data_IF_606004286845
#
_entry.id   IF_606004286845
#
_cell.length_a   1.000
_cell.length_b   1.000
_cell.length_c   1.000
_cell.angle_alpha   90.00
_cell.angle_beta   90.00
_cell.angle_gamma   90.00
#
_symmetry.space_group_name_H-M   'P 1'
#
loop_
_entity.id
_entity.type
_entity.pdbx_description
1 polymer ?
#
# COMPACT_ATOMS: atom_id res chain seq x y z
N UNK A 1 -40.04 -61.06 47.94
CA UNK A 1 -41.23 -60.94 48.89
C UNK A 1 -40.76 -59.31 48.48
N UNK A 2 -42.51 -58.67 47.81
CA UNK A 2 -43.56 -57.97 48.59
C UNK A 2 -43.02 -56.42 48.35
N UNK A 3 -43.87 -56.37 47.36
CA UNK A 3 -45.15 -55.18 47.63
C UNK A 3 -45.10 -53.48 47.24
N UNK A 4 -45.18 -52.86 46.93
CA UNK A 4 -46.65 -52.49 46.14
C UNK A 4 -46.41 -50.86 46.19
N UNK A 5 -46.73 -50.14 45.41
CA UNK A 5 -47.60 -49.69 44.84
C UNK A 5 -47.79 -48.17 44.38
N UNK A 6 -48.54 -48.14 43.41
CA UNK A 6 -48.54 -46.53 42.93
C UNK A 6 -49.93 -46.28 43.68
N UNK A 7 -50.61 -44.75 43.55
CA UNK A 7 -50.45 -43.91 42.32
C UNK A 7 -50.82 -42.40 42.67
N UNK A 8 -50.43 -42.02 41.61
CA UNK A 8 -51.75 -41.11 40.24
C UNK A 8 -52.01 -39.63 40.83
N UNK A 9 -51.30 -38.94 39.90
CA UNK A 9 -52.62 -37.97 39.34
C UNK A 9 -52.46 -36.22 39.74
N UNK A 10 -52.36 -35.19 38.44
CA UNK A 10 -52.87 -33.73 38.82
C UNK A 10 -51.63 -33.27 38.75
N UNK A 11 -51.33 -32.04 38.01
CA UNK A 11 -52.10 -30.91 36.98
C UNK A 11 -51.38 -30.48 36.36
N UNK A 12 -51.79 -29.86 35.21
CA UNK A 12 -51.02 -29.29 33.80
C UNK A 12 -51.24 -27.97 34.62
N UNK A 13 -50.59 -26.59 34.49
CA UNK A 13 -50.43 -25.45 34.17
C UNK A 13 -49.21 -24.58 34.32
N UNK A 14 -48.88 -23.85 33.30
CA UNK A 14 -48.27 -23.06 33.00
C UNK A 14 -47.20 -22.77 32.51
N UNK A 15 -46.59 -23.20 31.22
CA UNK A 15 -45.44 -22.70 30.01
C UNK A 15 -45.68 -21.93 29.20
N UNK A 16 -46.75 -20.20 29.86
CA UNK A 16 -46.31 -20.11 28.35
C UNK A 16 -45.90 -18.33 29.13
N UNK A 17 -44.45 -17.77 28.92
CA UNK A 17 -44.25 -16.47 29.12
C UNK A 17 -42.71 -16.20 29.36
N UNK A 18 -41.88 -17.22 28.68
CA UNK A 18 -40.71 -17.00 28.73
C UNK A 18 -39.92 -17.07 27.28
N UNK A 19 -40.51 -16.91 26.06
CA UNK A 19 -39.96 -17.00 25.51
C UNK A 19 -40.02 -15.71 24.66
N UNK A 20 -40.95 -14.96 24.86
CA UNK A 20 -41.12 -13.38 24.42
C UNK A 20 -39.88 -12.30 25.16
N UNK A 21 -39.03 -12.58 26.30
CA UNK A 21 -38.46 -11.81 26.88
C UNK A 21 -37.09 -12.11 26.56
N UNK A 22 -36.62 -13.03 26.07
CA UNK A 22 -35.09 -13.45 25.54
C UNK A 22 -35.14 -12.80 24.08
N UNK A 23 -36.03 -12.58 23.56
CA UNK A 23 -35.83 -12.09 21.93
C UNK A 23 -35.92 -10.32 22.05
N UNK A 24 -36.76 -9.83 23.39
CA UNK A 24 -36.95 -8.50 23.49
C UNK A 24 -35.47 -7.81 24.24
N UNK A 25 -34.92 -8.62 24.96
CA UNK A 25 -33.36 -8.06 25.20
C UNK A 25 -32.80 -8.37 24.59
N UNK A 26 -32.70 -9.10 23.39
CA UNK A 26 -31.46 -8.88 22.17
C UNK A 26 -31.71 -7.89 21.21
N UNK A 27 -33.21 -7.29 21.20
CA UNK A 27 -33.13 -6.80 20.33
C UNK A 27 -32.93 -4.90 21.09
N UNK A 28 -33.09 -4.93 22.65
CA UNK A 28 -32.91 -3.83 23.05
C UNK A 28 -31.01 -3.77 23.00
N UNK A 29 -30.61 -4.59 23.01
CA UNK A 29 -29.13 -4.61 23.04
C UNK A 29 -28.51 -4.11 21.74
N UNK A 30 -28.93 -4.72 20.29
CA UNK A 30 -28.94 -4.63 19.94
C UNK A 30 -29.05 -2.72 19.30
N UNK A 31 -30.17 -2.54 19.49
CA UNK A 31 -30.61 -0.59 19.16
C UNK A 31 -29.41 0.01 20.06
N UNK A 32 -29.27 -0.73 21.62
CA UNK A 32 -28.33 0.14 22.34
C UNK A 32 -26.67 0.50 21.77
N UNK A 33 -26.33 -1.03 21.15
CA UNK A 33 -25.25 -0.68 20.96
C UNK A 33 -25.05 0.03 19.47
N UNK A 34 -25.89 0.03 18.67
CA UNK A 34 -26.34 1.24 17.27
C UNK A 34 -26.60 2.10 17.78
N UNK A 35 -26.50 2.71 18.90
CA UNK A 35 -26.76 4.40 19.46
C UNK A 35 -25.88 4.56 20.36
N UNK A 36 -24.81 3.52 20.40
CA UNK A 36 -23.46 4.11 20.64
C UNK A 36 -22.18 3.87 20.25
N UNK A 37 -22.81 3.30 19.36
CA UNK A 37 -21.99 3.01 17.84
C UNK A 37 -22.20 4.75 16.60
N UNK A 38 -23.72 5.17 16.94
CA UNK A 38 -24.07 6.52 16.35
C UNK A 38 -23.28 7.68 17.07
N UNK A 39 -23.36 7.20 18.73
CA UNK A 39 -22.84 8.84 19.79
C UNK A 39 -21.25 8.44 19.82
N UNK A 40 -20.48 7.47 19.60
CA UNK A 40 -18.78 7.57 19.56
C UNK A 40 -18.66 7.90 17.54
N UNK A 41 -19.09 7.52 16.74
CA UNK A 41 -19.14 8.47 15.07
C UNK A 41 -19.26 9.71 15.42
N UNK A 42 -20.66 10.02 16.24
CA UNK A 42 -21.28 11.62 15.99
C UNK A 42 -20.01 12.49 17.17
N UNK A 43 -19.13 11.75 18.25
CA UNK A 43 -18.04 12.69 19.11
C UNK A 43 -17.28 13.02 18.04
N UNK A 44 -17.01 11.55 17.10
CA UNK A 44 -15.46 12.02 15.97
C UNK A 44 -15.67 13.18 15.23
N UNK A 45 -16.94 13.28 14.61
CA UNK A 45 -17.71 14.34 13.71
C UNK A 45 -17.88 15.67 14.12
N UNK A 46 -18.17 15.67 15.10
CA UNK A 46 -18.64 17.18 15.59
C UNK A 46 -18.45 16.95 17.25
N UNK A 47 -17.00 17.04 17.76
CA UNK A 47 -16.16 17.26 18.57
C UNK A 47 -15.33 17.74 18.73
N UNK A 48 -14.90 18.37 17.12
CA UNK A 48 -13.26 19.28 16.41
C UNK A 48 -13.95 20.53 15.38
N UNK A 49 -14.06 21.78 16.21
CA UNK A 49 -13.97 22.53 15.64
C UNK A 49 -12.46 23.31 14.80
N UNK A 50 -12.69 23.02 13.55
CA UNK A 50 -11.14 23.20 12.78
C UNK A 50 -10.68 24.31 13.30
N UNK A 51 -9.44 24.54 13.90
CA UNK A 51 -8.61 26.14 13.77
C UNK A 51 -8.80 26.97 12.46
N UNK A 52 -8.76 28.13 12.40
CA UNK A 52 -8.89 29.01 11.74
C UNK A 52 -8.00 28.43 10.78
N UNK A 53 -8.26 27.98 9.30
CA UNK A 53 -7.37 28.63 8.54
C UNK A 53 -6.95 29.60 7.41
N UNK A 54 -5.81 29.95 7.86
CA UNK A 54 -5.54 31.40 6.54
C UNK A 54 -5.40 30.77 5.28
N UNK A 55 -6.88 31.27 5.01
CA UNK A 55 -6.79 31.04 3.50
C UNK A 55 -5.40 31.63 2.04
N UNK A 56 -4.41 30.01 2.32
CA UNK A 56 -3.75 30.26 1.26
C UNK A 56 -4.47 30.50 -0.02
N UNK A 57 -3.87 31.12 -1.19
CA UNK A 57 -4.86 30.79 -2.51
C UNK A 57 -5.29 29.21 -2.89
N UNK A 58 -6.35 28.75 -3.35
CA UNK A 58 -6.61 27.76 -3.76
C UNK A 58 -5.87 27.10 -4.46
N UNK A 59 -5.36 26.42 -5.04
CA UNK A 59 -4.92 25.43 -5.87
C UNK A 59 -5.53 25.55 -6.97
N UNK A 60 -5.06 26.03 -7.94
CA UNK A 60 -5.53 26.42 -9.41
C UNK A 60 -5.48 24.94 -10.07
N UNK A 61 -6.70 24.70 -10.48
CA UNK A 61 -6.69 23.41 -11.00
C UNK A 61 -5.47 23.30 -12.57
N UNK A 62 -4.85 22.44 -12.48
CA UNK A 62 -3.46 22.16 -13.74
C UNK A 62 -4.44 22.17 -14.82
N UNK A 63 -4.67 23.33 -15.74
CA UNK A 63 -5.46 22.81 -17.04
C UNK A 63 -3.89 21.54 -17.76
N UNK A 64 -4.55 20.08 -17.82
CA UNK A 64 -4.67 19.33 -18.60
C UNK A 64 -4.18 19.74 -20.58
N UNK A 65 -2.83 20.07 -19.92
CA UNK A 65 -2.54 20.75 -22.08
C UNK A 65 -1.85 19.78 -22.63
N UNK A 66 -2.35 18.57 -22.82
CA UNK A 66 -2.34 17.69 -23.92
C UNK A 66 -3.54 17.71 -24.68
N UNK A 67 -3.03 17.96 -25.90
CA UNK A 67 -3.95 17.45 -26.92
C UNK A 67 -4.16 16.30 -26.82
N UNK A 68 -5.57 15.68 -27.51
CA UNK A 68 -5.38 13.85 -27.73
C UNK A 68 -4.85 13.19 -28.94
N UNK A 69 -3.59 13.39 -28.68
CA UNK A 69 -2.53 12.71 -29.12
C UNK A 69 -1.52 12.03 -27.84
N UNK A 70 -1.01 10.89 -28.92
CA UNK A 70 -0.26 9.77 -27.94
C UNK A 70 -0.03 9.77 -26.44
N UNK A 71 -0.39 9.11 -25.64
CA UNK A 71 -0.60 9.03 -24.32
C UNK A 71 1.49 8.92 -23.93
N UNK A 72 1.60 9.81 -22.83
CA UNK A 72 3.23 9.59 -23.03
C UNK A 72 3.73 8.63 -22.02
N UNK A 73 4.86 7.95 -22.55
CA UNK A 73 5.22 7.18 -21.81
C UNK A 73 5.62 7.17 -20.38
N UNK A 74 5.30 6.95 -19.37
CA UNK A 74 5.87 6.66 -18.10
C UNK A 74 7.03 6.13 -18.51
N UNK A 75 8.00 6.94 -17.53
CA UNK A 75 9.15 6.62 -17.09
C UNK A 75 9.75 7.00 -15.94
N UNK A 76 9.35 6.14 -14.34
CA UNK A 76 9.59 7.03 -13.52
C UNK A 76 10.69 5.63 -12.72
N UNK A 77 10.94 6.63 -11.66
CA UNK A 77 12.19 6.05 -9.98
C UNK A 77 11.68 5.32 -9.12
N UNK A 78 11.51 4.69 -8.44
CA UNK A 78 11.42 4.53 -7.42
C UNK A 78 12.15 4.87 -6.39
N UNK A 79 11.64 6.06 -5.43
CA UNK A 79 13.04 6.80 -4.14
C UNK A 79 12.06 6.35 -2.81
N UNK A 80 12.77 5.03 -2.18
CA UNK A 80 12.87 4.34 -1.05
C UNK A 80 12.65 5.56 0.30
N UNK A 81 12.50 4.92 1.54
CA UNK A 81 12.34 6.13 2.43
C UNK A 81 13.81 6.27 3.00
N UNK A 82 14.19 5.31 3.04
CA UNK A 82 16.21 5.58 3.39
C UNK A 82 16.91 6.68 2.38
N UNK A 83 16.55 6.75 1.05
CA UNK A 83 17.07 7.72 0.18
C UNK A 83 16.49 9.55 0.75
N UNK A 84 15.66 9.41 1.80
CA UNK A 84 15.18 10.82 1.83
C UNK A 84 15.90 11.15 3.12
N UNK A 85 16.51 9.64 3.85
CA UNK A 85 17.44 10.34 5.28
C UNK A 85 18.73 11.37 5.15
N UNK A 86 18.76 12.30 5.78
CA UNK A 86 19.59 13.14 6.14
C UNK A 86 20.45 12.68 7.37
N UNK A 87 21.91 13.09 7.26
CA UNK A 87 22.57 12.74 8.77
C UNK A 87 22.24 14.30 9.59
N UNK A 88 22.16 15.08 9.19
CA UNK A 88 22.24 16.50 9.79
C UNK A 88 19.95 16.87 10.60
N UNK A 89 19.10 15.72 9.75
CA UNK A 89 17.88 16.17 10.53
C UNK A 89 17.26 17.35 10.54
N UNK A 90 17.81 18.69 9.29
CA UNK A 90 17.03 19.91 9.23
C UNK A 90 16.51 19.73 8.02
N UNK A 91 15.80 20.90 7.73
CA UNK A 91 14.66 21.58 6.76
C UNK A 91 15.82 21.39 5.34
N UNK A 92 17.08 22.20 5.23
CA UNK A 92 17.95 22.74 4.98
C UNK A 92 18.74 21.25 3.85
N UNK A 93 18.97 20.04 4.84
CA UNK A 93 19.64 19.19 3.95
C UNK A 93 18.69 18.11 3.63
N UNK A 94 17.48 18.55 3.96
CA UNK A 94 16.30 17.36 3.32
C UNK A 94 15.76 17.86 2.18
N UNK A 95 15.73 19.33 1.93
CA UNK A 95 15.71 20.13 0.98
C UNK A 95 17.16 19.98 -0.45
N UNK A 96 17.79 20.01 0.13
CA UNK A 96 19.45 19.66 -0.61
C UNK A 96 19.11 18.30 -1.27
N UNK A 97 18.96 17.41 -0.77
CA UNK A 97 19.01 16.15 -0.88
C UNK A 97 17.89 15.50 -1.94
N UNK A 98 16.83 16.39 -1.73
CA UNK A 98 15.89 15.81 -2.30
C UNK A 98 15.68 16.56 -3.40
N UNK A 99 16.07 17.95 -3.93
CA UNK A 99 16.22 18.55 -4.82
C UNK A 99 17.01 18.02 -5.80
N UNK A 100 18.66 17.38 -5.15
CA UNK A 100 19.10 16.41 -5.81
C UNK A 100 18.50 15.24 -6.60
N UNK A 101 17.74 14.39 -5.94
CA UNK A 101 17.12 13.30 -6.50
C UNK A 101 16.45 13.83 -7.67
N UNK A 102 15.03 14.80 -7.42
CA UNK A 102 14.37 15.41 -8.49
C UNK A 102 15.37 15.66 -9.67
N UNK A 103 16.02 16.88 -9.74
CA UNK A 103 16.52 17.48 -10.92
C UNK A 103 17.51 16.44 -11.33
N UNK A 104 18.40 15.17 -10.87
CA UNK A 104 19.15 14.01 -11.54
C UNK A 104 18.05 13.20 -12.18
N UNK A 105 16.61 13.26 -11.54
CA UNK A 105 15.84 12.12 -12.30
C UNK A 105 14.98 12.70 -13.77
N UNK A 106 14.93 13.95 -13.52
CA UNK A 106 14.53 15.04 -14.59
C UNK A 106 15.81 15.11 -15.64
N UNK A 107 16.72 15.24 -15.16
CA UNK A 107 17.85 14.97 -16.18
C UNK A 107 18.65 13.97 -16.78
N UNK A 108 18.04 12.81 -16.09
CA UNK A 108 18.17 11.69 -16.62
C UNK A 108 16.89 10.85 -17.66
N UNK A 109 15.67 11.94 -18.08
CA UNK A 109 14.60 11.65 -18.73
C UNK A 109 13.33 10.94 -18.11
N UNK A 110 13.39 10.71 -16.76
CA UNK A 110 11.96 10.76 -16.10
C UNK A 110 11.35 11.51 -16.08
N UNK A 111 9.70 11.00 -15.91
CA UNK A 111 8.73 11.75 -16.16
C UNK A 111 7.77 11.71 -14.85
N UNK A 112 8.48 11.08 -13.57
CA UNK A 112 7.87 10.08 -12.64
C UNK A 112 8.34 9.75 -11.22
N UNK A 113 8.11 10.67 -10.57
CA UNK A 113 8.63 9.85 -9.25
C UNK A 113 8.15 9.22 -8.48
N UNK A 114 8.01 7.74 -7.97
CA UNK A 114 7.49 6.93 -6.72
C UNK A 114 7.91 7.05 -5.55
N UNK A 115 7.92 8.00 -4.53
CA UNK A 115 8.44 8.11 -3.43
C UNK A 115 7.45 8.14 -1.75
N UNK A 116 8.84 7.16 -1.25
CA UNK A 116 8.00 6.74 0.00
C UNK A 116 7.85 6.87 1.11
N UNK A 117 6.67 7.63 1.10
CA UNK A 117 6.31 8.35 2.60
C UNK A 117 5.49 8.39 3.26
N UNK A 118 5.14 6.87 3.60
CA UNK A 118 4.54 6.30 4.15
C UNK A 118 5.46 4.96 4.47
N UNK A 119 6.36 4.56 5.13
CA UNK A 119 6.96 2.91 5.01
C UNK A 119 6.94 2.23 6.41
N UNK A 120 6.36 2.90 7.72
CA UNK A 120 5.89 2.31 8.77
C UNK A 120 4.89 2.71 9.98
N UNK A 121 3.35 2.76 9.28
CA UNK A 121 2.58 3.00 9.89
C UNK A 121 2.74 5.02 10.59
N UNK A 122 3.68 5.53 10.03
CA UNK A 122 4.34 6.70 10.28
C UNK A 122 4.08 7.76 8.95
N UNK A 123 4.43 8.89 8.84
CA UNK A 123 4.29 10.11 8.08
C UNK A 123 5.68 10.92 7.99
N UNK A 124 5.75 11.16 6.37
CA UNK A 124 6.71 12.16 5.99
C UNK A 124 5.86 13.33 5.41
N UNK A 125 4.68 13.62 6.44
CA UNK A 125 3.64 14.81 6.58
C UNK A 125 3.10 15.06 7.52
N UNK A 126 2.53 16.28 7.33
CA UNK A 126 1.42 16.36 8.99
C UNK A 126 0.09 15.60 8.94
N UNK A 127 0.06 14.63 9.51
CA UNK A 127 -0.78 13.39 9.28
C UNK A 127 -1.91 13.50 10.85
N UNK A 128 -3.07 13.42 11.15
CA UNK A 128 -3.86 13.17 12.10
C UNK A 128 -4.08 11.78 12.11
N UNK A 129 -3.22 10.65 11.82
CA UNK A 129 -3.62 9.20 11.72
C UNK A 129 -2.51 8.92 12.21
N UNK A 130 -1.10 9.42 11.67
CA UNK A 130 -0.16 8.35 11.86
C UNK A 130 1.06 9.56 12.50
N UNK A 131 1.95 9.19 13.17
CA UNK A 131 3.14 9.32 13.87
C UNK A 131 4.31 10.11 12.76
N UNK A 132 4.33 11.43 12.90
CA UNK A 132 6.32 11.68 12.09
C UNK A 132 7.03 10.52 11.63
N UNK A 133 7.16 10.45 10.98
CA UNK A 133 8.20 9.33 10.79
C UNK A 133 9.84 9.88 11.43
N UNK A 134 10.49 8.62 12.15
CA UNK A 134 11.63 8.36 12.06
C UNK A 134 13.02 9.28 11.03
N UNK A 135 12.56 8.91 10.17
CA UNK A 135 13.54 9.38 8.86
C UNK A 135 14.03 10.95 8.95
N UNK A 136 13.09 11.60 9.21
CA UNK A 136 12.80 13.06 9.62
C UNK A 136 13.56 13.37 10.32
N UNK A 137 13.99 12.88 11.41
CA UNK A 137 14.60 13.28 12.51
C UNK A 137 15.22 12.53 13.70
N UNK A 138 15.32 11.17 13.30
CA UNK A 138 15.81 10.19 13.72
C UNK A 138 14.90 9.02 14.95
N UNK A 139 13.84 10.03 15.29
CA UNK A 139 12.60 9.56 16.50
C UNK A 139 11.61 9.56 15.92
N UNK A 140 10.57 8.75 15.72
CA UNK A 140 9.02 8.79 15.42
C UNK A 140 8.38 9.49 16.34
N UNK A 141 7.60 10.43 15.72
CA UNK A 141 6.50 11.03 16.31
C UNK A 141 7.25 12.58 16.15
N UNK A 142 8.42 12.63 16.47
CA UNK A 142 9.08 14.21 16.32
C UNK A 142 8.81 14.97 15.14
N UNK A 143 8.19 15.98 15.61
CA UNK A 143 7.91 17.24 14.63
C UNK A 143 9.37 17.63 13.88
N UNK A 144 9.41 17.50 12.55
CA UNK A 144 10.50 17.94 11.87
C UNK A 144 10.76 19.76 11.96
N UNK A 145 8.88 20.14 12.27
CA UNK A 145 8.78 21.81 11.73
C UNK A 145 8.88 22.14 10.50
N UNK A 146 8.50 21.30 9.60
CA UNK A 146 8.30 21.77 8.28
C UNK A 146 7.15 20.94 7.70
N UNK A 147 6.66 20.39 6.67
CA UNK A 147 6.56 19.72 5.93
C UNK A 147 7.00 19.27 4.51
N UNK A 148 7.36 18.28 4.55
CA UNK A 148 8.12 17.69 3.33
C UNK A 148 7.56 17.42 2.41
N UNK A 149 6.34 16.68 2.42
CA UNK A 149 5.44 15.83 1.31
C UNK A 149 5.21 17.13 0.63
N UNK A 150 4.43 18.54 0.98
CA UNK A 150 4.57 19.83 0.13
C UNK A 150 5.48 20.05 -0.40
N UNK A 151 6.68 19.96 0.29
CA UNK A 151 8.25 20.56 -0.94
C UNK A 151 8.70 19.59 -1.57
N UNK A 152 8.33 18.15 -1.42
CA UNK A 152 8.69 17.35 -2.76
C UNK A 152 7.40 17.38 -3.80
N UNK A 153 6.19 17.23 -3.79
CA UNK A 153 5.47 17.78 -4.45
C UNK A 153 5.69 19.12 -5.28
N UNK A 154 6.02 20.15 -4.69
CA UNK A 154 6.22 21.38 -5.36
C UNK A 154 7.69 21.21 -5.82
N UNK A 155 8.68 20.87 -6.01
CA UNK A 155 9.65 20.23 -6.15
C UNK A 155 9.60 19.66 -7.58
N UNK A 156 9.10 18.41 -7.17
CA UNK A 156 8.63 17.71 -8.45
C UNK A 156 7.90 17.99 -9.36
N UNK A 157 6.02 18.85 -9.43
CA UNK A 157 6.12 19.92 -10.25
C UNK A 157 6.97 20.93 -10.99
N UNK A 158 7.69 21.40 -10.30
CA UNK A 158 8.34 22.28 -10.78
C UNK A 158 9.39 22.26 -11.79
N UNK A 159 9.47 20.79 -11.77
CA UNK A 159 10.42 19.83 -12.91
C UNK A 159 9.81 19.57 -13.92
N UNK A 160 8.19 19.22 -13.51
CA UNK A 160 7.40 18.69 -14.84
C UNK A 160 7.79 17.54 -14.53
N UNK A 161 7.72 16.71 -13.36
CA UNK A 161 7.67 15.38 -12.80
C UNK A 161 6.58 15.13 -12.23
N UNK A 162 5.94 13.75 -12.69
CA UNK A 162 5.02 13.05 -11.71
C UNK A 162 4.82 12.68 -10.32
N UNK A 163 4.43 12.77 -9.44
CA UNK A 163 4.71 12.94 -7.89
C UNK A 163 3.33 11.80 -7.21
N UNK A 164 3.61 10.57 -7.49
CA UNK A 164 3.48 9.25 -6.88
C UNK A 164 3.29 9.14 -5.05
N UNK A 165 2.66 9.29 -4.27
CA UNK A 165 3.12 8.61 -2.80
C UNK A 165 3.10 7.47 -2.43
N UNK A 166 4.29 6.58 -2.13
CA UNK A 166 4.06 5.18 -2.08
C UNK A 166 4.08 4.99 -0.48
N UNK A 167 2.88 4.48 -0.20
CA UNK A 167 2.65 3.43 0.97
C UNK A 167 3.14 2.19 0.91
N UNK A 168 3.56 1.53 2.26
CA UNK A 168 3.22 0.51 2.71
C UNK A 168 2.55 0.11 2.89
N UNK A 169 0.99 -0.99 2.83
CA UNK A 169 -0.49 -0.45 3.52
C UNK A 169 -0.25 -1.45 4.41
N UNK A 170 0.77 -2.61 4.99
CA UNK A 170 0.59 -3.02 6.59
C UNK A 170 1.87 -2.54 7.33
N UNK A 171 2.89 -2.55 7.08
CA UNK A 171 3.96 -2.77 8.08
C UNK A 171 4.04 -1.53 8.49
N UNK A 172 3.87 -2.20 10.03
CA UNK A 172 4.30 -1.05 11.37
C UNK A 172 5.34 -0.88 11.66
N UNK A 173 6.47 -1.90 11.61
CA UNK A 173 7.44 -2.34 12.14
C UNK A 173 8.39 -3.08 11.33
N UNK A 174 9.64 -3.11 11.52
CA UNK A 174 10.30 -4.29 10.77
C UNK A 174 11.22 -4.98 12.27
N UNK A 175 11.78 -5.86 12.67
CA UNK A 175 12.44 -6.42 13.74
C UNK A 175 13.26 -4.98 14.19
N UNK A 176 13.81 -4.16 13.64
CA UNK A 176 14.83 -3.39 13.58
C UNK A 176 14.88 -1.67 13.92
N UNK A 177 13.63 -1.84 12.98
CA UNK A 177 12.94 -0.11 12.09
C UNK A 177 11.37 0.20 12.28
N UNK A 178 11.03 0.90 12.84
CA UNK A 178 12.13 2.15 13.62
C UNK A 178 12.40 1.48 15.45
N UNK A 179 13.20 1.86 15.41
CA UNK A 179 13.92 1.36 16.60
C UNK A 179 13.15 1.32 17.84
N UNK A 180 12.41 2.30 17.97
CA UNK A 180 10.96 2.69 19.27
C UNK A 180 10.03 3.19 18.66
N UNK A 181 8.23 2.50 18.79
CA UNK A 181 7.33 3.45 17.90
C UNK A 181 6.84 4.56 19.02
N UNK A 182 6.26 5.68 18.42
CA UNK A 182 5.92 7.03 19.06
C UNK A 182 4.43 6.53 19.99
N UNK A 183 4.19 7.49 20.80
CA UNK A 183 3.23 6.71 21.70
C UNK A 183 1.59 6.90 20.88
N UNK A 184 1.54 7.86 19.77
CA UNK A 184 0.43 8.09 18.91
C UNK A 184 1.02 6.90 17.65
N UNK A 185 1.48 6.03 17.79
CA UNK A 185 1.57 4.87 16.50
C UNK A 185 -0.01 4.47 17.14
N UNK A 186 -0.48 3.76 15.69
CA UNK A 186 -1.61 2.78 15.69
C UNK A 186 -1.06 1.82 17.05
N UNK A 187 -0.27 0.97 16.59
CA UNK A 187 0.08 -0.42 17.30
C UNK A 187 0.44 0.38 18.91
N UNK A 188 0.89 0.79 18.93
CA UNK A 188 0.87 1.63 20.79
C UNK A 188 -0.49 2.10 21.03
N UNK A 189 -1.25 2.86 20.41
CA UNK A 189 -2.76 2.44 20.81
C UNK A 189 -3.33 1.66 20.86
N UNK A 190 -3.71 1.09 19.99
CA UNK A 190 -4.93 -0.33 19.85
C UNK A 190 -4.18 -0.98 20.67
N UNK A 191 -2.82 -2.04 20.47
CA UNK A 191 -2.67 -3.01 20.33
C UNK A 191 -2.88 -3.87 21.87
N UNK A 192 -3.07 -2.59 22.59
CA UNK A 192 -3.78 -3.44 24.14
C UNK A 192 -5.19 -3.64 24.32
N UNK A 193 -5.78 -2.93 23.57
CA UNK A 193 -7.31 -3.52 23.45
C UNK A 193 -8.06 -4.14 22.27
N UNK A 194 -7.17 -3.97 21.30
CA UNK A 194 -7.36 -4.66 19.97
C UNK A 194 -6.26 -5.79 19.39
N UNK A 195 -5.41 -6.22 20.18
CA UNK A 195 -4.17 -7.08 19.63
C UNK A 195 -4.38 -7.81 18.61
N UNK A 196 -5.80 -8.58 18.04
CA UNK A 196 -6.34 -9.15 17.09
C UNK A 196 -5.97 -8.28 15.63
N UNK A 197 -6.12 -6.87 15.51
CA UNK A 197 -5.62 -5.85 13.99
C UNK A 197 -4.06 -5.82 14.08
N UNK A 198 -3.87 -6.41 14.66
CA UNK A 198 -1.79 -6.69 14.47
C UNK A 198 -1.58 -8.50 14.21
N UNK A 199 -0.63 -8.75 13.03
CA UNK A 199 0.04 -9.43 12.62
C UNK A 199 1.97 -9.35 13.65
N UNK A 200 2.04 -10.42 14.08
CA UNK A 200 3.78 -10.79 14.43
C UNK A 200 4.48 -11.68 13.47
N UNK A 201 5.45 -11.44 12.97
CA UNK A 201 6.03 -12.17 12.20
C UNK A 201 7.61 -11.46 12.40
N UNK A 202 8.83 -12.69 12.24
CA UNK A 202 10.06 -12.49 12.41
C UNK A 202 10.46 -11.46 13.09
N UNK A 203 9.66 -10.67 14.10
CA UNK A 203 9.82 -9.25 14.89
C UNK A 203 9.44 -8.16 14.30
N UNK A 204 8.53 -8.17 13.33
CA UNK A 204 8.00 -7.41 12.57
C UNK A 204 6.47 -7.47 13.06
N UNK A 205 5.97 -6.14 13.12
CA UNK A 205 4.33 -5.92 13.39
C UNK A 205 3.94 -5.48 12.18
N UNK A 206 2.98 -6.40 11.84
CA UNK A 206 2.11 -5.67 10.59
C UNK A 206 0.31 -5.47 10.77
N UNK A 207 -0.19 -4.39 10.00
CA UNK A 207 -1.81 -4.53 10.31
C UNK A 207 -2.47 -5.60 9.62
N UNK A 208 -3.38 -5.95 10.07
CA UNK A 208 -4.17 -7.20 9.99
C UNK A 208 -5.58 -6.72 9.25
N UNK A 209 -5.44 -7.34 7.98
CA UNK A 209 -6.84 -6.81 6.85
C UNK A 209 -7.89 -7.13 6.75
N UNK A 210 -7.66 -8.27 7.83
CA UNK A 210 -9.23 -9.45 8.07
C UNK A 210 -9.96 -8.31 8.62
N UNK A 211 -9.63 -7.54 9.65
CA UNK A 211 -10.44 -6.60 10.72
C UNK A 211 -11.11 -5.01 9.62
N UNK A 212 -12.52 -4.99 9.37
CA UNK A 212 -13.10 -3.87 8.42
C UNK A 212 -12.25 -2.50 9.00
N UNK A 213 -12.31 -2.54 10.54
CA UNK A 213 -11.42 -1.14 11.06
C UNK A 213 -10.33 -0.67 10.66
N UNK A 214 -9.05 -2.14 10.59
CA UNK A 214 -7.66 -1.82 9.89
C UNK A 214 -7.96 -1.36 8.46
N UNK A 215 -8.78 -2.08 7.68
CA UNK A 215 -9.19 -1.85 6.21
C UNK A 215 -9.60 0.18 6.14
N UNK A 216 -10.39 0.39 7.36
CA UNK A 216 -10.71 1.90 6.84
C UNK A 216 -9.66 2.31 7.71
N UNK A 217 -9.09 1.90 8.40
CA UNK A 217 -7.81 3.02 8.78
C UNK A 217 -6.52 3.01 7.99
N UNK A 218 -6.04 2.15 6.87
CA UNK A 218 -5.51 2.11 5.88
C UNK A 218 -6.01 3.38 4.37
N UNK A 219 -7.08 2.80 4.10
CA UNK A 219 -8.00 4.07 3.08
C UNK A 219 -8.21 5.27 3.61
N UNK A 220 -8.23 5.46 4.95
CA UNK A 220 -8.48 6.84 5.60
C UNK A 220 -7.54 7.16 5.20
N UNK A 221 -6.11 6.69 5.56
CA UNK A 221 -4.81 6.98 5.46
C UNK A 221 -4.30 7.64 4.19
N UNK A 222 -4.80 6.69 3.08
CA UNK A 222 -4.26 6.78 1.55
C UNK A 222 -5.39 8.66 0.82
N UNK A 223 -6.59 8.16 1.58
CA UNK A 223 -7.76 9.74 1.12
C UNK A 223 -6.95 11.20 2.06
N UNK A 224 -6.45 11.09 3.10
CA UNK A 224 -5.85 11.53 4.04
C UNK A 224 -4.96 12.65 3.08
N UNK A 225 -3.77 11.60 1.96
CA UNK A 225 -3.22 12.13 1.52
C UNK A 225 -3.31 12.79 0.01
N UNK A 226 -4.51 12.68 -0.49
CA UNK A 226 -5.05 13.06 -1.33
C UNK A 226 -6.28 14.35 -1.18
N UNK A 227 -6.52 14.04 0.22
CA UNK A 227 -7.23 15.49 0.42
C UNK A 227 -6.35 16.62 0.68
N UNK A 228 -5.01 16.44 0.86
CA UNK A 228 -4.22 17.70 1.40
C UNK A 228 -3.32 18.03 0.64
N UNK A 229 -3.18 17.07 -0.59
CA UNK A 229 -1.76 17.63 -1.79
C UNK A 229 -2.20 17.05 -3.10
N UNK A 230 -1.76 17.59 -3.80
CA UNK A 230 -1.18 17.60 -5.25
C UNK A 230 -0.73 16.70 -5.33
N UNK A 231 -0.97 15.55 -5.18
CA UNK A 231 -0.51 13.92 -5.72
C UNK A 231 -0.70 13.52 -7.03
N UNK A 232 -0.13 13.09 -7.51
CA UNK A 232 -0.56 12.69 -9.38
C UNK A 232 -1.19 11.23 -8.99
N UNK A 233 -0.73 10.75 -7.60
CA UNK A 233 -0.72 9.17 -7.28
C UNK A 233 -0.44 8.93 -6.29
N UNK A 234 -1.26 7.40 -5.64
CA UNK A 234 -0.96 6.53 -4.38
C UNK A 234 -0.71 5.27 -5.14
N UNK A 235 0.66 5.02 -4.22
CA UNK A 235 1.36 3.62 -4.90
C UNK A 235 1.43 3.01 -3.36
N UNK A 236 1.23 1.85 -3.91
CA UNK A 236 1.50 0.74 -2.56
C UNK A 236 2.46 -0.08 -3.23
N UNK A 237 3.42 -0.55 -2.74
CA UNK A 237 4.34 -1.97 -2.88
C UNK A 237 3.46 -3.60 -2.90
N UNK A 238 4.34 -4.20 -2.75
CA UNK A 238 4.20 -5.79 -2.14
C UNK A 238 3.95 -6.31 -1.49
N UNK A 239 3.97 -5.42 -0.44
CA UNK A 239 4.10 -6.18 1.00
C UNK A 239 2.83 -5.98 1.80
N UNK A 240 2.04 -7.69 1.44
CA UNK A 240 0.74 -7.90 1.83
C UNK A 240 0.76 -8.76 2.82
N UNK A 241 0.38 -9.87 2.96
CA UNK A 241 0.60 -10.92 3.90
C UNK A 241 2.18 -11.26 4.15
N UNK A 242 3.14 -11.05 5.56
CA UNK A 242 4.13 -11.20 5.52
C UNK A 242 4.51 -12.54 5.75
N UNK A 243 3.63 -13.79 5.71
CA UNK A 243 4.10 -15.11 5.26
C UNK A 243 2.96 -15.62 4.89
N UNK A 244 3.20 -17.01 4.54
CA UNK A 244 2.10 -17.98 4.75
C UNK A 244 1.40 -18.96 5.59
N UNK A 245 2.46 -18.55 6.57
CA UNK A 245 2.10 -19.28 8.32
C UNK A 245 0.55 -19.58 8.48
N UNK A 246 -0.06 -20.54 9.21
CA UNK A 246 -1.14 -20.25 9.48
C UNK A 246 -1.39 -19.75 10.88
N UNK A 247 -0.14 -19.07 11.97
CA UNK A 247 0.03 -18.75 13.18
C UNK A 247 -0.25 -17.32 12.83
N UNK A 248 -0.06 -16.45 11.97
CA UNK A 248 -0.04 -15.39 11.64
C UNK A 248 -1.56 -14.26 12.15
N UNK A 249 -2.54 -15.06 11.59
CA UNK A 249 -3.54 -14.53 12.10
C UNK A 249 -4.59 -15.41 12.57
N UNK A 250 -4.13 -16.81 12.95
CA UNK A 250 -5.18 -18.15 13.25
C UNK A 250 -6.41 -17.96 14.08
N UNK A 251 -6.53 -16.76 14.84
CA UNK A 251 -7.30 -16.51 16.57
C UNK A 251 -8.79 -16.11 15.22
N UNK A 252 -8.29 -14.53 14.20
CA UNK A 252 -9.09 -14.58 13.09
C UNK A 252 -9.75 -15.09 11.82
N UNK A 253 -8.76 -15.96 11.69
CA UNK A 253 -9.64 -16.77 10.84
C UNK A 253 -10.08 -17.80 11.74
N UNK A 254 -9.51 -18.60 13.12
CA UNK A 254 -10.72 -19.26 13.53
C UNK A 254 -12.60 -18.63 13.73
N UNK A 255 -12.24 -17.27 14.15
CA UNK A 255 -13.51 -16.51 14.43
C UNK A 255 -14.34 -16.28 13.02
N UNK A 256 -13.76 -16.38 11.97
CA UNK A 256 -14.44 -16.21 10.68
C UNK A 256 -15.28 -17.47 10.63
N UNK A 257 -14.23 -18.36 10.37
CA UNK A 257 -14.84 -20.35 10.13
C UNK A 257 -15.96 -20.46 10.97
N UNK A 258 -15.82 -19.71 12.58
CA UNK A 258 -17.39 -20.21 13.39
C UNK A 258 -18.28 -19.08 13.11
N UNK A 259 -18.16 -18.47 12.47
CA UNK A 259 -19.48 -17.61 11.84
C UNK A 259 -20.27 -17.24 10.81
N UNK A 260 -19.82 -18.36 9.96
CA UNK A 260 -19.66 -18.86 8.55
C UNK A 260 -20.19 -20.26 7.80
N UNK A 261 -21.51 -20.34 7.55
CA UNK A 261 -21.80 -22.11 7.23
C UNK A 261 -20.82 -22.65 6.21
N UNK A 262 -20.22 -22.37 5.35
CA UNK A 262 -19.06 -22.68 4.39
C UNK A 262 -17.96 -21.64 4.35
N UNK A 263 -17.08 -21.50 4.89
CA UNK A 263 -16.02 -20.81 5.51
C UNK A 263 -15.29 -21.39 4.34
N UNK A 264 -14.29 -20.12 3.35
CA UNK A 264 -13.06 -20.47 2.68
C UNK A 264 -12.10 -21.22 3.38
N UNK A 265 -11.05 -21.79 2.30
CA UNK A 265 -10.02 -21.68 2.68
C UNK A 265 -8.85 -20.66 3.33
N UNK A 266 -7.96 -20.92 4.12
CA UNK A 266 -7.20 -19.95 4.83
C UNK A 266 -6.61 -19.10 3.56
N UNK A 267 -5.42 -19.74 2.49
CA UNK A 267 -5.69 -18.65 1.64
C UNK A 267 -6.53 -17.85 1.09
N UNK A 268 -7.68 -18.61 0.85
CA UNK A 268 -8.55 -17.85 -0.21
C UNK A 268 -9.14 -17.02 0.69
N UNK A 269 -9.36 -17.01 2.27
CA UNK A 269 -9.74 -15.84 2.70
C UNK A 269 -9.22 -14.97 3.06
N UNK A 270 -7.49 -15.09 3.19
CA UNK A 270 -6.67 -13.64 2.64
C UNK A 270 -6.62 -12.89 1.83
N UNK A 271 -6.92 -13.56 0.66
CA UNK A 271 -7.12 -12.68 -0.66
C UNK A 271 -8.15 -12.38 -0.52
N UNK A 272 -9.20 -12.61 -0.01
CA UNK A 272 -10.69 -11.95 0.01
C UNK A 272 -10.71 -10.38 1.08
N UNK A 273 -10.02 -10.63 2.36
CA UNK A 273 -9.64 -9.69 2.81
C UNK A 273 -8.43 -8.34 2.38
N UNK A 274 -7.46 -8.96 1.41
CA UNK A 274 -6.82 -8.27 0.54
C UNK A 274 -7.59 -7.65 -0.51
N UNK A 275 -8.40 -8.12 -1.07
CA UNK A 275 -9.11 -7.24 -2.07
C UNK A 275 -9.95 -6.45 -1.61
N UNK A 276 -10.53 -6.96 -0.40
CA UNK A 276 -11.24 -6.09 -0.02
C UNK A 276 -10.75 -4.60 0.72
N UNK A 277 -9.58 -4.94 1.47
CA UNK A 277 -8.42 -3.65 1.09
C UNK A 277 -8.23 -2.82 -0.17
N UNK A 278 -7.77 -3.60 -0.94
CA UNK A 278 -7.31 -2.37 -2.07
C UNK A 278 -8.47 -1.78 -2.46
N UNK A 279 -9.71 -2.56 -2.65
CA UNK A 279 -11.28 -2.15 -3.62
C UNK A 279 -11.66 -0.72 -2.10
N UNK A 280 -11.21 -0.83 -0.97
CA UNK A 280 -11.56 -0.13 -0.05
C UNK A 280 -10.66 1.63 -0.47
N UNK A 281 -9.09 0.95 -0.53
CA UNK A 281 -8.42 2.03 -0.97
C UNK A 281 -9.01 2.72 -2.08
N UNK A 282 -8.81 2.10 -2.74
CA UNK A 282 -9.36 2.60 -4.99
C UNK A 282 -10.90 3.60 -4.33
N UNK A 283 -11.78 2.79 -3.39
CA UNK A 283 -12.98 3.71 -3.62
C UNK A 283 -12.86 5.20 -2.68
N UNK A 284 -11.96 5.04 -1.40
CA UNK A 284 -11.65 6.40 -0.80
C UNK A 284 -10.56 7.09 -1.59
N UNK A 285 -9.90 6.47 -2.08
CA UNK A 285 -8.89 7.80 -3.01
C UNK A 285 -10.00 8.40 -4.17
N UNK A 286 -11.25 7.47 -4.91
CA UNK A 286 -11.83 7.95 -6.26
C UNK A 286 -12.60 8.95 -5.64
N UNK A 287 -13.20 8.79 -4.26
CA UNK A 287 -13.93 9.84 -3.42
C UNK A 287 -13.61 10.74 -3.52
N UNK A 288 -12.61 11.09 -2.98
CA UNK A 288 -11.84 12.48 -2.85
C UNK A 288 -11.71 12.92 -4.01
N UNK A 289 -10.98 12.63 -5.27
CA UNK A 289 -10.28 12.65 -6.51
C UNK A 289 -10.34 11.91 -7.91
N UNK A 290 -10.89 11.47 -8.59
CA UNK A 290 -11.06 10.47 -9.68
C UNK A 290 -9.96 10.29 -10.48
N UNK A 291 -8.88 11.72 -10.75
CA UNK A 291 -7.99 11.54 -11.40
C UNK A 291 -6.85 11.51 -10.59
N UNK A 292 -6.62 10.65 -9.47
CA UNK A 292 -5.63 10.92 -8.91
C UNK A 292 -5.22 9.00 -8.68
N UNK A 293 -4.20 8.71 -9.60
CA UNK A 293 -3.94 7.69 -10.09
C UNK A 293 -3.95 6.28 -8.19
N UNK A 294 -4.54 5.14 -8.45
CA UNK A 294 -3.95 4.44 -7.77
C UNK A 294 -3.47 2.86 -8.50
N UNK A 295 -2.23 2.49 -8.16
CA UNK A 295 -1.17 1.29 -8.32
C UNK A 295 -0.56 0.92 -7.33
N UNK A 296 -0.32 -0.29 -8.03
CA UNK A 296 0.37 -1.62 -6.94
C UNK A 296 1.37 -2.07 -7.75
N UNK A 297 3.04 -1.82 -6.93
CA UNK A 297 4.09 -2.78 -7.63
C UNK A 297 4.02 -4.28 -6.93
N UNK A 298 3.40 -5.36 -7.64
CA UNK A 298 3.45 -6.71 -7.18
C UNK A 298 4.87 -7.48 -7.25
N UNK A 299 4.87 -8.33 -6.63
CA UNK A 299 5.78 -9.07 -7.30
C UNK A 299 6.03 -9.37 -8.11
N UNK A 300 7.33 -9.84 -8.79
CA UNK A 300 7.25 -9.96 -10.99
C UNK A 300 6.73 -11.34 -10.83
N UNK A 301 6.95 -12.19 -9.87
CA UNK A 301 6.02 -13.88 -9.92
C UNK A 301 5.17 -13.84 -9.15
N UNK A 302 4.04 -13.94 -10.17
CA UNK A 302 2.73 -13.82 -10.15
C UNK A 302 1.92 -15.06 -8.80
N UNK A 303 3.01 -16.37 -9.14
CA UNK A 303 2.56 -17.54 -7.89
C UNK A 303 3.19 -16.46 -6.42
N UNK A 304 4.17 -15.97 -6.37
CA UNK A 304 4.19 -15.47 -5.00
C UNK A 304 3.69 -14.32 -4.34
N UNK A 305 2.82 -13.43 -5.41
CA UNK A 305 1.73 -12.92 -5.46
C UNK A 305 0.62 -13.28 -4.58
N UNK A 306 0.13 -14.60 -5.15
CA UNK A 306 -0.60 -15.34 -5.18
C UNK A 306 -0.69 -16.30 -3.42
N UNK A 307 0.57 -16.64 -2.92
CA UNK A 307 0.72 -17.57 -1.46
C UNK A 307 0.53 -16.19 -0.76
N UNK A 308 1.03 -14.93 -0.88
CA UNK A 308 1.01 -13.25 -0.29
C UNK A 308 -0.71 -13.11 0.23
N UNK A 309 -1.64 -13.35 -0.44
CA UNK A 309 -2.76 -13.09 -1.12
C UNK A 309 -2.96 -11.83 -1.71
N UNK A 310 -2.05 -11.34 -2.62
CA UNK A 310 -2.37 -10.48 -3.46
C UNK A 310 -3.02 -10.78 -4.80
N UNK A 311 -3.89 -10.74 -4.98
CA UNK A 311 -4.85 -11.25 -6.03
C UNK A 311 -4.95 -10.24 -7.40
N UNK A 312 -3.36 -10.39 -7.96
CA UNK A 312 -3.21 -9.60 -9.20
C UNK A 312 -4.04 -9.62 -10.31
N UNK A 313 -4.74 -11.36 -10.48
CA UNK A 313 -5.42 -11.39 -12.12
C UNK A 313 -6.63 -10.70 -11.75
N UNK A 314 -7.77 -10.85 -10.38
CA UNK A 314 -8.56 -9.95 -10.18
C UNK A 314 -8.45 -8.84 -10.38
N UNK A 315 -7.62 -7.96 -9.79
CA UNK A 315 -7.10 -6.46 -9.69
C UNK A 315 -6.82 -6.09 -11.16
N UNK A 316 -5.93 -6.89 -11.72
CA UNK A 316 -6.20 -6.56 -13.54
C UNK A 316 -7.50 -6.65 -14.48
N UNK A 317 -8.08 -7.62 -14.00
CA UNK A 317 -8.94 -7.79 -15.11
C UNK A 317 -10.40 -7.13 -14.24
N UNK A 318 -11.09 -6.77 -13.31
CA UNK A 318 -11.77 -6.11 -12.85
C UNK A 318 -11.33 -4.46 -12.17
N UNK A 319 -12.49 -3.48 -12.71
CA UNK A 319 -12.21 -2.48 -12.64
C UNK A 319 -12.25 -1.89 -11.14
N UNK A 320 -12.14 -0.91 -10.43
CA UNK A 320 -12.60 -0.78 -9.16
C UNK A 320 -11.21 -1.40 -8.40
N UNK A 321 -10.25 -1.83 -8.43
CA UNK A 321 -9.23 -2.30 -7.68
C UNK A 321 -8.04 -1.18 -7.33
N UNK A 322 -7.42 -0.62 -8.95
CA UNK A 322 -6.44 -0.21 -9.21
C UNK A 322 -6.15 0.48 -10.70
N UNK A 323 -5.43 1.62 -10.64
CA UNK A 323 -5.16 2.26 -12.44
C UNK A 323 -4.37 1.89 -13.10
N UNK A 324 -3.13 1.05 -12.14
CA UNK A 324 -2.10 0.53 -12.92
C UNK A 324 -1.89 -0.63 -12.00
N UNK A 325 -0.64 -1.40 -12.55
CA UNK A 325 0.31 -2.21 -11.88
C UNK A 325 1.63 -2.37 -12.79
N UNK A 326 3.01 -2.22 -11.69
CA UNK A 326 3.65 -2.36 -11.69
C UNK A 326 4.90 -3.52 -11.44
N UNK A 327 4.67 -4.73 -11.84
CA UNK A 327 5.44 -5.85 -11.43
C UNK A 327 6.45 -5.64 -11.32
N UNK A 328 7.07 -6.18 -9.94
CA UNK A 328 9.01 -5.82 -10.39
C UNK A 328 9.47 -7.07 -11.08
N UNK A 329 9.80 -6.51 -11.65
CA UNK A 329 10.44 -7.73 -13.05
C UNK A 329 11.46 -7.86 -12.88
N UNK A 330 12.31 -8.05 -11.70
CA UNK A 330 13.76 -8.15 -10.96
C UNK A 330 14.76 -9.32 -11.38
N UNK A 331 14.26 -10.02 -12.94
CA UNK A 331 15.22 -11.17 -13.12
C UNK A 331 16.36 -10.88 -14.64
N UNK A 332 17.36 -11.12 -14.37
CA UNK A 332 17.94 -11.10 -15.93
C UNK A 332 16.98 -12.19 -16.67
N UNK A 333 17.55 -11.88 -17.96
CA UNK A 333 17.04 -12.77 -19.19
C UNK A 333 17.73 -14.26 -19.18
N UNK A 334 19.09 -14.74 -18.34
CA UNK A 334 19.30 -15.66 -18.04
C UNK A 334 18.68 -16.19 -16.61
N UNK A 335 18.26 -15.54 -15.94
CA UNK A 335 17.81 -15.84 -14.85
C UNK A 335 17.37 -17.04 -14.53
N UNK A 336 17.60 -18.69 -13.84
CA UNK A 336 17.52 -19.79 -13.76
C UNK A 336 15.86 -19.96 -13.42
N UNK A 337 14.91 -19.32 -12.18
CA UNK A 337 14.26 -19.63 -12.04
C UNK A 337 12.98 -19.25 -12.76
N UNK A 338 13.83 -17.99 -13.36
CA UNK A 338 12.37 -16.92 -13.94
C UNK A 338 13.00 -15.89 -14.62
N UNK A 339 13.19 -16.34 -15.88
CA UNK A 339 13.95 -15.37 -16.87
C UNK A 339 12.91 -14.31 -16.73
N UNK A 340 13.46 -12.85 -17.15
CA UNK A 340 12.59 -11.82 -17.10
C UNK A 340 11.82 -11.84 -18.62
N UNK A 341 12.14 -12.37 -19.52
CA UNK A 341 11.28 -12.65 -20.91
C UNK A 341 9.65 -13.23 -20.26
N UNK A 342 10.14 -14.56 -19.97
CA UNK A 342 9.22 -15.28 -19.15
C UNK A 342 8.04 -14.43 -18.06
N UNK A 343 8.81 -13.99 -17.46
CA UNK A 343 7.82 -12.95 -16.60
C UNK A 343 7.09 -12.05 -17.04
N UNK A 344 7.51 -11.38 -17.97
CA UNK A 344 7.12 -10.65 -18.81
C UNK A 344 5.38 -10.86 -19.19
N UNK A 345 5.61 -11.91 -20.01
CA UNK A 345 4.65 -12.34 -20.67
C UNK A 345 3.86 -13.47 -19.89
N UNK A 346 4.12 -14.06 -19.09
CA UNK A 346 3.30 -14.28 -18.00
C UNK A 346 1.90 -12.74 -17.28
N UNK A 347 2.79 -12.00 -17.34
CA UNK A 347 1.64 -10.29 -16.89
C UNK A 347 1.43 -9.98 -17.84
N UNK A 348 1.46 -9.81 -19.05
CA UNK A 348 0.99 -9.83 -20.22
C UNK A 348 -0.18 -10.48 -20.95
N UNK A 349 -0.20 -12.02 -20.49
CA UNK A 349 -1.29 -12.49 -20.40
C UNK A 349 -2.04 -13.02 -20.13
N UNK A 350 -2.29 -11.88 -18.35
CA UNK A 350 -3.37 -11.58 -17.79
C UNK A 350 -4.33 -10.79 -18.05
N UNK A 351 -5.38 -11.40 -18.34
CA UNK A 351 -6.73 -10.44 -18.56
C UNK A 351 -7.00 -9.23 -18.19
N UNK A 352 -6.80 -7.84 -18.57
CA UNK A 352 -6.74 -6.48 -17.95
C UNK A 352 -8.09 -6.13 -18.74
N UNK A 353 -8.75 -5.11 -17.75
CA UNK A 353 -9.98 -4.56 -18.05
C UNK A 353 -9.24 -3.11 -18.63
N UNK A 354 -10.12 -2.26 -19.85
CA UNK A 354 -9.29 -1.35 -20.82
C UNK A 354 -8.88 -0.33 -19.91
N UNK A 355 -9.19 0.22 -19.25
CA UNK A 355 -8.63 1.56 -18.07
C UNK A 355 -7.62 0.85 -17.43
N UNK A 356 -6.74 -0.51 -17.62
CA UNK A 356 -5.43 -0.59 -16.58
C UNK A 356 -4.28 -0.62 -17.35
N UNK A 357 -3.33 -0.01 -17.07
CA UNK A 357 -2.01 0.52 -17.24
C UNK A 357 -1.12 -0.80 -16.82
N UNK A 358 -0.17 -1.29 -17.74
CA UNK A 358 0.77 -2.25 -17.22
C UNK A 358 2.03 -1.08 -17.63
N UNK A 359 3.29 -1.22 -16.28
CA UNK A 359 4.34 -0.46 -16.03
C UNK A 359 4.78 -1.65 -15.80
N UNK A 360 6.52 -2.00 -16.51
CA UNK A 360 7.16 -3.11 -16.20
C UNK A 360 8.44 -2.35 -15.04
N UNK A 361 8.13 -2.76 -13.78
CA UNK A 361 9.61 -2.54 -12.70
C UNK A 361 10.53 -3.08 -13.32
N UNK A 362 11.87 -2.55 -13.50
CA UNK A 362 13.02 -2.95 -13.41
C UNK A 362 14.40 -3.07 -12.39
N UNK A 363 15.08 -4.09 -12.32
CA UNK A 363 16.01 -3.92 -11.42
C UNK A 363 17.37 -3.25 -11.24
N UNK A 364 17.62 -1.82 -11.37
CA UNK A 364 18.48 -1.11 -11.81
C UNK A 364 19.50 -0.95 -10.65
N UNK A 365 18.97 -1.98 -9.23
CA UNK A 365 20.32 -2.12 -8.54
C UNK A 365 21.11 -3.25 -8.93
N UNK A 366 20.58 -4.57 -9.40
CA UNK A 366 21.41 -5.44 -9.70
C UNK A 366 22.16 -5.39 -11.07
N UNK A 367 21.83 -4.16 -11.86
CA UNK A 367 22.91 -3.59 -13.36
C UNK A 367 24.32 -4.09 -12.44
N UNK A 368 25.30 -4.79 -13.09
CA UNK A 368 26.76 -4.73 -12.88
C UNK A 368 27.11 -5.44 -11.50
N UNK A 369 26.22 -6.32 -10.93
CA UNK A 369 26.99 -6.88 -9.95
C UNK A 369 26.34 -8.42 -10.27
N UNK A 370 26.85 -9.40 -9.49
CA UNK A 370 26.82 -11.08 -9.24
C UNK A 370 25.94 -11.60 -9.06
N UNK A 371 24.42 -10.76 -9.22
CA UNK A 371 22.97 -11.12 -8.59
C UNK A 371 22.99 -12.05 -10.07
N UNK A 372 21.93 -13.32 -9.39
CA UNK A 372 21.12 -14.21 -10.50
C UNK A 372 22.51 -14.65 -11.18
N UNK A 373 23.05 -15.41 -9.81
CA UNK A 373 24.82 -16.13 -10.35
C UNK A 373 25.41 -15.33 -11.13
N UNK A 374 25.08 -13.97 -11.63
CA UNK A 374 26.23 -13.29 -12.22
C UNK A 374 26.04 -12.84 -13.26
N UNK A 375 24.58 -13.29 -13.91
CA UNK A 375 24.11 -13.21 -15.19
C UNK A 375 23.95 -11.65 -15.40
N UNK A 376 23.51 -10.71 -14.25
CA UNK A 376 23.76 -9.40 -14.56
C UNK A 376 25.48 -8.34 -15.09
N UNK A 377 26.11 -9.27 -15.12
CA UNK A 377 27.28 -9.39 -15.60
C UNK A 377 27.68 -9.51 -17.20
N UNK A 378 26.88 -10.67 -17.72
CA UNK A 378 27.12 -10.57 -19.25
C UNK A 378 27.01 -9.21 -20.17
N UNK A 379 26.44 -8.31 -19.83
CA UNK A 379 26.22 -7.32 -20.90
C UNK A 379 25.98 -5.73 -20.15
N UNK A 380 26.05 -4.57 -20.59
CA UNK A 380 26.12 -3.90 -19.89
C UNK A 380 24.91 -2.80 -20.41
N UNK A 381 23.90 -3.46 -20.93
CA UNK A 381 22.58 -3.10 -21.81
C UNK A 381 21.26 -3.42 -21.26
N UNK A 382 20.89 -4.42 -20.14
CA UNK A 382 20.57 -5.23 -19.69
C UNK A 382 19.12 -4.38 -19.54
N UNK A 383 19.11 -3.45 -18.53
CA UNK A 383 18.20 -2.43 -18.16
C UNK A 383 17.32 -1.96 -19.45
N UNK A 384 18.32 -2.04 -20.49
CA UNK A 384 17.63 -0.95 -21.81
C UNK A 384 17.10 -1.99 -22.27
N UNK A 385 17.21 -3.34 -22.79
CA UNK A 385 16.65 -3.96 -23.50
C UNK A 385 15.06 -4.50 -23.15
N UNK A 386 15.32 -4.54 -21.63
CA UNK A 386 14.18 -5.03 -20.78
C UNK A 386 13.23 -3.93 -21.11
N UNK A 387 13.24 -2.39 -20.77
CA UNK A 387 12.76 -1.31 -21.01
C UNK A 387 11.91 -1.87 -22.43
N UNK A 388 13.16 -2.29 -23.52
CA UNK A 388 12.47 -1.88 -24.90
C UNK A 388 11.54 -3.29 -25.06
N UNK A 389 11.88 -4.64 -24.38
CA UNK A 389 10.54 -5.44 -24.76
C UNK A 389 9.57 -5.15 -23.79
N UNK A 390 9.46 -4.55 -22.73
CA UNK A 390 8.24 -4.08 -22.31
C UNK A 390 7.50 -3.67 -22.95
N UNK A 391 8.19 -2.27 -23.77
CA UNK A 391 7.23 -1.16 -24.22
C UNK A 391 6.50 -1.88 -25.87
N UNK A 392 7.72 -2.53 -26.41
CA UNK A 392 7.44 -3.34 -27.50
C UNK A 392 5.72 -4.33 -27.48
N UNK A 393 6.03 -4.71 -25.74
CA UNK A 393 5.00 -6.24 -25.38
C UNK A 393 3.73 -5.26 -25.11
N UNK A 394 3.47 -3.83 -25.15
CA UNK A 394 2.69 -3.02 -25.11
C UNK A 394 2.28 -2.60 -23.22
N UNK A 395 3.24 -3.27 -22.82
CA UNK A 395 3.20 -1.71 -21.38
C UNK A 395 3.55 -0.40 -21.80
N UNK A 396 2.77 0.43 -20.93
CA UNK A 396 2.57 1.68 -21.09
C UNK A 396 3.38 2.84 -20.30
N UNK A 397 4.62 1.99 -19.91
CA UNK A 397 5.97 2.91 -19.46
C UNK A 397 6.69 1.36 -18.42
N UNK A 398 7.96 2.42 -17.92
CA UNK A 398 8.93 1.32 -17.13
C UNK A 398 9.34 2.29 -15.58
N UNK A 399 9.77 1.11 -14.25
CA UNK A 399 9.67 2.17 -13.42
C UNK A 399 11.30 1.62 -12.92
N UNK A 400 12.62 2.42 -12.88
CA UNK A 400 13.95 1.86 -12.27
C UNK A 400 13.21 1.91 -10.64
N UNK A 401 13.76 0.84 -10.66
CA UNK A 401 14.25 0.48 -8.58
C UNK A 401 15.65 0.59 -8.99
N UNK A 402 16.55 0.96 -7.99
CA UNK A 402 16.02 2.49 -7.01
C UNK A 402 17.02 3.68 -7.71
N UNK A 403 16.55 4.69 -6.97
CA UNK A 403 17.55 5.77 -6.79
C UNK A 403 18.81 5.97 -6.21
N UNK A 404 19.17 4.95 -5.24
CA UNK A 404 20.60 4.52 -4.96
C UNK A 404 21.49 4.15 -6.21
N UNK A 405 20.60 3.35 -7.51
CA UNK A 405 21.82 2.88 -8.36
C UNK A 405 22.11 3.91 -9.17
N UNK A 406 21.49 5.21 -9.39
CA UNK A 406 21.75 6.33 -10.33
C UNK A 406 22.68 6.63 -9.78
N UNK A 407 23.46 6.57 -8.12
CA UNK A 407 24.81 6.80 -8.00
C UNK A 407 26.05 5.94 -8.06
N UNK A 408 25.39 4.71 -8.67
CA UNK A 408 26.40 3.49 -8.59
C UNK A 408 27.15 3.21 -9.88
N UNK A 409 28.46 3.70 -9.49
CA UNK A 409 29.37 3.07 -10.61
C UNK A 409 28.79 1.83 -11.29
N UNK A 410 29.10 0.84 -10.94
CA UNK A 410 28.44 -0.04 -11.45
C UNK A 410 27.07 -0.43 -12.18
N UNK A 411 25.90 0.57 -11.68
CA UNK A 411 25.01 0.81 -12.88
C UNK A 411 24.86 1.73 -14.12
N UNK A 412 26.52 2.66 -13.82
CA UNK A 412 25.91 3.62 -14.83
C UNK A 412 26.40 3.27 -15.98
N UNK A 413 26.79 2.45 -16.33
CA UNK A 413 27.06 2.48 -18.00
C UNK A 413 25.60 1.72 -18.50
N UNK A 414 24.76 1.03 -17.70
CA UNK A 414 23.21 0.46 -17.84
C UNK A 414 22.65 1.51 -17.85
N UNK A 415 22.67 2.38 -16.70
CA UNK A 415 21.70 3.31 -16.93
C UNK A 415 21.66 4.48 -18.10
N UNK A 416 22.83 4.58 -18.44
CA UNK A 416 23.63 5.77 -19.42
C UNK A 416 22.90 4.67 -20.81
N UNK A 417 22.54 3.94 -20.83
CA UNK A 417 22.39 3.33 -21.97
C UNK A 417 20.68 2.72 -22.18
N UNK A 418 20.18 2.79 -20.51
CA UNK A 418 18.72 2.53 -20.17
C UNK A 418 17.96 3.87 -21.02
N UNK A 419 18.49 5.11 -20.97
CA UNK A 419 18.21 6.33 -20.58
C UNK A 419 18.52 7.15 -21.99
N UNK A 420 19.42 6.28 -22.88
CA UNK A 420 19.82 6.70 -24.46
C UNK A 420 18.20 5.86 -25.12
N UNK A 421 18.12 4.67 -24.53
CA UNK A 421 17.02 4.19 -24.89
C UNK A 421 15.51 5.01 -25.04
N UNK A 422 15.08 4.95 -23.43
CA UNK A 422 14.02 5.50 -23.18
C UNK A 422 13.75 7.34 -23.77
N UNK A 423 14.85 7.95 -24.05
CA UNK A 423 14.50 8.89 -24.74
C UNK A 423 14.24 9.30 -26.19
N UNK A 424 13.57 8.02 -26.73
CA UNK A 424 12.96 7.21 -28.06
C UNK A 424 11.70 7.79 -28.21
N UNK A 425 11.27 7.10 -26.92
CA UNK A 425 10.03 6.64 -26.46
C UNK A 425 9.06 8.12 -25.88
#
# INVERSE_FOLDING_TARGET
>A
MIHKERPLVKEAAGKEGSMGRFHLRKYCYLVLWAALLAAVAGVWFFGREPAPRESGPSPTPRASSAPAGEEETLVGVWVPYFSLHTAEHTQQAFAENFQTIAQTAQEKGMNALFVHVRPFCDALYPSALYPWSHILTGTQGQDPGFDPLQFMIDTAHSLGLEFHAWLNPLRVKTAETPAALADNNPYTLLAGEYPQYFMEWEGGVYLNPAYPAVRAMIADGAAEIVENYDVDGIHFDDYFYPAQDASLDSAAYSAYTQSVEEPLSLPAWRTANSNAMVAQVYESIKAVDENVAFGISPQGNIQNDENMGADVATWAAVPGYVDYLAPQLYYSFENEALPYQQALEEWEALPRHPGLKLYAGLALYKAGTDADGGTWLSRDDIIALQAEAALQSGCQGVLLYSWEAFNSQQAAKELENAVALLGQY
#
